data_IF_537368105475
#
_entry.id   IF_537368105475
#
_cell.length_a   1.000
_cell.length_b   1.000
_cell.length_c   1.000
_cell.angle_alpha   90.00
_cell.angle_beta   90.00
_cell.angle_gamma   90.00
#
_symmetry.space_group_name_H-M   'P 1'
#
loop_
_entity.id
_entity.type
_entity.pdbx_description
1 polymer ?
#
# COMPACT_ATOMS: atom_id res chain seq x y z
N UNK A 1 -1.38 -11.41 14.19
CA UNK A 1 -1.45 -10.61 14.57
C UNK A 1 -0.30 -10.99 15.18
N UNK A 2 0.40 -10.34 15.17
CA UNK A 2 2.34 -9.76 15.70
C UNK A 2 1.89 -10.02 17.48
N UNK A 3 2.31 -11.11 18.11
CA UNK A 3 2.27 -11.52 19.25
C UNK A 3 0.85 -11.04 20.47
N UNK A 4 1.15 -11.49 21.54
CA UNK A 4 0.77 -10.82 23.07
C UNK A 4 1.76 -9.73 23.20
N UNK A 5 1.26 -8.89 23.66
CA UNK A 5 1.40 -7.27 24.03
C UNK A 5 2.63 -6.39 22.59
N UNK A 6 1.84 -6.57 21.75
CA UNK A 6 2.02 -6.23 20.51
C UNK A 6 3.67 -6.55 20.13
N UNK A 7 4.41 -7.58 20.41
CA UNK A 7 5.58 -7.95 19.77
C UNK A 7 5.89 -7.83 18.55
N UNK A 8 6.47 -7.08 17.62
CA UNK A 8 7.00 -7.62 15.94
C UNK A 8 7.69 -8.13 15.84
N UNK A 9 8.78 -9.77 16.65
CA UNK A 9 9.27 -10.44 16.24
C UNK A 9 8.61 -10.52 14.87
N UNK A 10 7.54 -10.80 14.37
CA UNK A 10 6.80 -11.93 13.52
C UNK A 10 7.03 -10.56 12.14
N UNK A 11 7.18 -9.80 12.38
CA UNK A 11 7.32 -9.03 11.38
C UNK A 11 9.27 -8.74 10.99
N UNK A 12 9.82 -7.85 11.84
CA UNK A 12 10.85 -7.43 11.94
C UNK A 12 11.82 -9.07 11.74
N UNK A 13 11.70 -10.13 12.07
CA UNK A 13 12.16 -11.25 11.60
C UNK A 13 12.63 -11.51 10.30
N UNK A 14 11.32 -11.56 9.28
CA UNK A 14 11.26 -11.81 8.37
C UNK A 14 11.31 -10.93 7.13
N UNK A 15 10.86 -9.44 7.29
CA UNK A 15 10.93 -8.43 6.49
C UNK A 15 12.45 -8.18 5.86
N UNK A 16 13.26 -8.71 6.43
CA UNK A 16 14.68 -8.84 5.20
C UNK A 16 14.94 -9.85 4.20
N UNK A 17 14.24 -10.98 4.66
CA UNK A 17 14.24 -12.05 3.70
C UNK A 17 13.58 -12.09 2.51
N UNK A 18 12.45 -11.63 2.85
CA UNK A 18 11.56 -11.22 1.96
C UNK A 18 11.91 -10.86 0.43
N UNK A 19 13.63 -10.25 -0.03
CA UNK A 19 14.08 -9.73 -0.77
C UNK A 19 13.20 -8.66 -1.59
N UNK A 20 12.51 -7.90 -1.04
CA UNK A 20 11.90 -6.45 -1.45
C UNK A 20 12.94 -5.29 -1.27
N UNK A 21 13.12 -4.45 -2.42
CA UNK A 21 13.93 -3.13 -2.52
C UNK A 21 13.39 -2.39 -1.20
N UNK A 22 12.49 -2.18 -1.18
CA UNK A 22 11.41 -0.94 0.09
C UNK A 22 10.71 -1.75 0.99
N UNK A 23 10.98 -2.98 2.28
CA UNK A 23 10.39 -3.88 2.93
C UNK A 23 9.91 -2.98 3.75
N UNK A 24 8.28 -2.87 3.07
CA UNK A 24 7.36 -2.08 4.31
C UNK A 24 5.88 -2.94 3.88
N UNK A 25 4.74 -2.73 4.97
CA UNK A 25 3.38 -3.47 5.17
C UNK A 25 2.88 -1.95 4.52
N UNK A 26 1.79 -2.42 3.97
CA UNK A 26 1.35 -4.02 3.09
C UNK A 26 2.83 -3.92 1.87
N UNK A 27 2.32 -5.31 1.31
CA UNK A 27 3.12 -5.78 0.57
C UNK A 27 2.52 -6.85 -0.34
N UNK A 28 2.83 -7.13 -1.56
CA UNK A 28 1.98 -8.01 -2.63
C UNK A 28 3.97 -8.58 -3.31
N UNK A 29 3.30 -9.96 -3.58
CA UNK A 29 4.01 -11.13 -3.86
C UNK A 29 2.58 -11.68 -5.26
N UNK A 30 2.99 -11.56 -6.78
CA UNK A 30 2.60 -11.79 -7.81
C UNK A 30 3.83 -12.21 -8.92
N UNK A 31 4.19 -13.52 -8.47
CA UNK A 31 5.25 -14.05 -9.40
C UNK A 31 6.33 -14.04 -8.82
N UNK A 32 7.05 -13.00 -9.73
CA UNK A 32 8.14 -12.57 -9.41
C UNK A 32 8.13 -11.10 -9.23
N UNK A 33 6.89 -9.91 -9.22
CA UNK A 33 6.61 -9.59 -8.92
C UNK A 33 6.89 -9.05 -7.39
N UNK A 34 7.63 -8.02 -6.49
CA UNK A 34 7.20 -8.04 -5.45
C UNK A 34 6.96 -6.14 -5.01
N UNK A 35 5.92 -5.94 -4.75
CA UNK A 35 5.37 -4.44 -4.86
C UNK A 35 5.28 -3.96 -2.96
N UNK A 36 5.60 -2.74 -2.63
CA UNK A 36 5.43 -2.65 -1.48
C UNK A 36 4.83 -1.11 -1.74
N UNK A 37 4.15 -0.26 -1.15
CA UNK A 37 3.33 0.72 -0.59
C UNK A 37 1.96 0.73 -1.54
N UNK A 38 0.98 0.80 0.04
CA UNK A 38 -0.88 0.60 -0.61
C UNK A 38 -1.54 1.31 -2.13
N UNK A 39 -0.93 1.92 -1.79
CA UNK A 39 -1.08 2.91 -3.42
C UNK A 39 -0.77 2.12 -4.64
N UNK A 40 0.64 2.06 -5.00
CA UNK A 40 1.30 0.94 -5.83
C UNK A 40 0.60 -0.08 -6.31
N UNK A 41 0.79 -1.28 -5.14
CA UNK A 41 -0.49 -2.45 -5.12
C UNK A 41 -1.94 -1.94 -5.67
N UNK A 42 -2.55 -1.25 -4.54
CA UNK A 42 -3.88 -0.75 -5.71
C UNK A 42 -3.66 -0.52 -7.49
N UNK A 43 -2.54 0.42 -7.50
CA UNK A 43 -2.73 0.62 -9.13
C UNK A 43 -2.24 -0.33 -10.05
N UNK A 44 -1.40 -1.60 -9.29
CA UNK A 44 -1.04 -2.79 -9.80
C UNK A 44 -1.96 -3.77 -10.25
N UNK A 45 -2.98 -3.74 -9.52
CA UNK A 45 -4.30 -4.75 -9.55
C UNK A 45 -4.88 -4.27 -10.56
N UNK A 46 -5.04 -2.64 -9.94
CA UNK A 46 -6.24 -2.11 -10.94
C UNK A 46 -5.92 -2.13 -12.99
N UNK A 47 -4.90 -2.12 -13.04
CA UNK A 47 -3.85 -1.84 -14.25
C UNK A 47 -4.30 -3.56 -15.08
N UNK A 48 -4.18 -4.69 -13.87
CA UNK A 48 -4.11 -5.88 -14.40
C UNK A 48 -5.76 -6.25 -14.84
N UNK A 49 -6.65 -5.52 -14.23
CA UNK A 49 -8.09 -5.52 -15.07
C UNK A 49 -8.97 -4.36 -15.44
N UNK A 50 -8.21 -3.46 -16.11
CA UNK A 50 -8.82 -1.82 -17.18
C UNK A 50 -9.50 -1.09 -15.95
N UNK A 51 -8.94 -1.07 -14.49
CA UNK A 51 -9.65 0.04 -13.84
C UNK A 51 -8.45 1.31 -13.60
N UNK A 52 -8.35 1.45 -14.25
CA UNK A 52 -7.59 2.87 -14.32
C UNK A 52 -8.54 3.87 -15.23
N UNK A 53 -8.12 4.98 -15.19
CA UNK A 53 -8.72 5.84 -16.07
C UNK A 53 -7.70 5.62 -17.55
N UNK A 54 -8.82 5.32 -18.83
CA UNK A 54 -8.84 5.51 -20.14
C UNK A 54 -8.00 6.67 -20.92
N UNK A 55 -8.96 7.93 -20.40
CA UNK A 55 -8.40 9.13 -21.07
C UNK A 55 -7.76 9.74 -19.80
N UNK A 56 -6.96 10.97 -20.35
CA UNK A 56 -5.94 11.46 -19.37
C UNK A 56 -6.51 12.51 -18.23
N UNK A 57 -7.86 12.78 -18.63
CA UNK A 57 -8.71 13.77 -17.47
C UNK A 57 -9.43 12.24 -16.43
N UNK A 58 -9.52 11.41 -17.02
CA UNK A 58 -9.55 10.42 -16.03
C UNK A 58 -8.88 9.68 -15.28
N UNK A 59 -7.48 9.66 -15.63
CA UNK A 59 -6.12 9.33 -14.66
C UNK A 59 -5.97 10.66 -14.09
N UNK A 60 -6.10 11.60 -14.55
CA UNK A 60 -6.33 12.73 -13.68
C UNK A 60 -6.86 13.18 -11.80
N UNK A 61 -8.28 12.34 -12.35
CA UNK A 61 -9.32 12.37 -11.78
C UNK A 61 -8.66 11.32 -10.90
N UNK A 62 -8.42 9.82 -10.99
CA UNK A 62 -7.81 8.63 -10.41
C UNK A 62 -6.96 9.27 -9.60
N UNK A 63 -5.85 10.39 -9.75
CA UNK A 63 -4.66 10.66 -8.81
C UNK A 63 -5.32 11.77 -7.73
N UNK A 64 -6.17 12.21 -8.69
CA UNK A 64 -6.51 13.52 -7.18
C UNK A 64 -7.25 12.56 -5.99
N UNK A 65 -8.35 11.71 -6.45
CA UNK A 65 -9.40 11.36 -5.35
C UNK A 65 -8.26 10.38 -4.81
N UNK A 66 -7.12 9.43 -5.32
CA UNK A 66 -6.14 8.97 -4.33
C UNK A 66 -5.43 9.43 -3.33
N UNK A 67 -5.19 10.71 -4.03
CA UNK A 67 -4.00 11.71 -3.02
C UNK A 67 -4.87 12.14 -2.03
N UNK A 68 -6.45 12.60 -2.27
CA UNK A 68 -7.02 13.23 -0.92
C UNK A 68 -7.60 12.00 0.05
N UNK A 69 -7.75 10.99 -0.58
CA UNK A 69 -8.58 10.03 0.34
C UNK A 69 -7.11 9.95 1.47
N UNK A 70 -6.15 9.47 0.82
CA UNK A 70 -5.03 9.39 1.83
C UNK A 70 -4.35 10.20 2.86
N UNK A 71 -4.69 11.44 2.28
CA UNK A 71 -4.55 12.82 3.27
C UNK A 71 -5.47 12.97 4.56
N UNK A 72 -6.68 12.50 3.87
CA UNK A 72 -7.53 12.46 4.85
C UNK A 72 -7.97 11.47 6.22
N UNK A 73 -7.51 10.24 5.40
CA UNK A 73 -6.95 8.81 5.82
C UNK A 73 -6.13 8.97 7.09
N UNK A 74 -4.78 9.38 6.45
CA UNK A 74 -3.77 10.12 7.37
C UNK A 74 -4.08 11.26 8.39
N UNK A 75 -5.26 12.27 8.16
CA UNK A 75 -5.40 13.12 9.54
C UNK A 75 -5.99 12.28 10.19
N UNK A 76 -6.79 11.33 9.77
CA UNK A 76 -8.41 10.55 10.92
C UNK A 76 -7.18 9.67 11.81
N UNK A 77 -6.28 8.84 11.36
CA UNK A 77 -5.30 8.33 11.61
C UNK A 77 -4.47 9.06 13.08
N UNK A 78 -4.12 10.40 12.71
CA UNK A 78 -3.40 11.08 13.62
C UNK A 78 -4.27 11.86 14.99
N UNK A 79 -5.49 11.64 14.48
CA UNK A 79 -6.73 11.71 15.26
C UNK A 79 -6.95 11.00 16.55
N UNK A 80 -6.73 9.83 16.00
CA UNK A 80 -7.41 8.60 16.78
C UNK A 80 -6.02 7.77 17.67
N UNK A 81 -4.85 8.08 16.87
CA UNK A 81 -3.39 7.95 17.86
C UNK A 81 -2.60 8.53 17.85
N UNK A 82 -2.72 9.45 18.03
CA UNK A 82 -2.03 10.56 19.61
C UNK A 82 -2.58 10.75 20.78
#
# INVERSE_FOLDING_TARGET
VCGEDYDKTCWFGEKEKLGIDSPNLPYLVDGDRKITQSNAIMRYIARKHNMCGETEDEKVRVDVVENQAMDFRNGFVRMCYT
#
